data_IF_339919879305
#
_entry.id   IF_339919879305
#
_cell.length_a   1.000
_cell.length_b   1.000
_cell.length_c   1.000
_cell.angle_alpha   90.00
_cell.angle_beta   90.00
_cell.angle_gamma   90.00
#
_symmetry.space_group_name_H-M   'P 1'
#
loop_
_entity.id
_entity.type
_entity.pdbx_description
1 polymer ?
#
# COMPACT_ATOMS: atom_id res chain seq x y z
N UNK A 1 5.70 47.01 -52.44
CA UNK A 1 4.87 47.07 -51.50
C UNK A 1 4.89 45.83 -50.82
N UNK A 2 5.54 45.28 -49.61
CA UNK A 2 5.25 43.84 -49.54
C UNK A 2 4.12 43.49 -49.11
N UNK A 3 3.41 42.21 -48.86
CA UNK A 3 2.17 41.54 -49.05
C UNK A 3 2.56 41.16 -47.47
N UNK A 4 1.11 41.72 -46.34
CA UNK A 4 1.25 41.15 -45.27
C UNK A 4 0.02 39.70 -45.55
N UNK A 5 1.25 38.78 -45.11
CA UNK A 5 0.43 37.42 -45.01
C UNK A 5 -0.06 36.99 -43.74
N UNK A 6 -1.88 37.14 -43.91
CA UNK A 6 -2.37 36.68 -42.51
C UNK A 6 -1.89 35.27 -41.66
N UNK A 7 -0.89 35.44 -40.72
CA UNK A 7 -1.33 34.53 -39.93
C UNK A 7 -2.22 33.68 -39.24
N UNK A 8 -3.19 33.21 -39.90
CA UNK A 8 -4.33 32.46 -39.32
C UNK A 8 -3.64 31.55 -38.41
N UNK A 9 -4.15 31.71 -36.97
CA UNK A 9 -3.75 30.77 -35.71
C UNK A 9 -5.23 30.30 -35.56
N UNK A 10 -4.87 29.25 -36.63
CA UNK A 10 -6.74 27.70 -36.01
C UNK A 10 -6.13 27.57 -35.03
N UNK A 11 -6.73 27.75 -34.17
CA UNK A 11 -6.58 27.26 -32.41
C UNK A 11 -6.20 25.41 -32.62
N UNK A 12 -5.68 24.71 -33.53
CA UNK A 12 -6.02 23.24 -32.73
C UNK A 12 -4.59 22.92 -33.41
N UNK A 13 -3.67 23.97 -33.41
CA UNK A 13 -2.42 23.99 -33.71
C UNK A 13 -1.52 24.56 -32.35
N UNK A 14 -2.15 25.09 -31.25
CA UNK A 14 -1.92 25.33 -29.73
C UNK A 14 -1.65 24.49 -28.66
N UNK A 15 -2.97 24.05 -28.85
CA UNK A 15 -2.61 22.58 -28.22
C UNK A 15 -1.64 21.68 -28.09
N UNK A 16 -1.37 21.59 -29.19
CA UNK A 16 -0.19 20.30 -29.54
C UNK A 16 0.96 20.50 -29.02
N UNK A 17 1.49 22.19 -28.56
CA UNK A 17 2.62 22.99 -27.96
C UNK A 17 2.57 22.55 -26.70
N UNK A 18 1.45 22.44 -25.87
CA UNK A 18 1.29 22.97 -24.18
C UNK A 18 0.21 21.81 -23.66
N UNK A 19 0.88 20.16 -23.27
CA UNK A 19 -0.03 19.48 -22.65
C UNK A 19 -0.75 19.88 -21.26
N UNK A 20 -2.10 20.02 -21.78
CA UNK A 20 -2.41 20.72 -19.98
C UNK A 20 -2.41 19.35 -19.00
N UNK A 21 -2.39 20.13 -17.49
CA UNK A 21 -1.86 19.20 -16.82
C UNK A 21 -3.32 18.21 -16.44
N UNK A 22 -2.73 17.05 -16.08
CA UNK A 22 -3.51 15.62 -16.25
C UNK A 22 -3.61 15.11 -14.52
N UNK A 23 -4.24 15.35 -14.09
CA UNK A 23 -4.54 14.73 -12.96
C UNK A 23 -4.04 13.31 -12.54
N UNK A 24 -3.26 12.51 -12.02
CA UNK A 24 -2.61 11.42 -10.99
C UNK A 24 -3.85 10.65 -10.97
N UNK A 25 -4.44 9.42 -11.55
CA UNK A 25 -5.54 8.57 -11.12
C UNK A 25 -5.22 6.82 -10.58
N UNK A 26 -5.44 7.09 -9.66
CA UNK A 26 -5.04 5.88 -9.08
C UNK A 26 -6.81 5.00 -9.13
N UNK A 27 -6.63 3.45 -8.82
CA UNK A 27 -7.74 3.00 -9.48
C UNK A 27 -7.84 1.88 -9.09
N UNK A 28 -8.60 0.86 -7.72
CA UNK A 28 -8.95 -0.39 -7.40
C UNK A 28 -8.30 -0.78 -6.52
N UNK A 29 -7.68 -1.97 -6.71
CA UNK A 29 -7.60 -3.30 -5.01
C UNK A 29 -5.85 -3.20 -5.28
N UNK A 30 -4.96 -2.75 -4.05
CA UNK A 30 -3.78 -2.92 -3.98
C UNK A 30 -3.65 -3.96 -3.40
N UNK A 31 -2.47 -4.68 -3.92
CA UNK A 31 -2.16 -6.42 -3.82
C UNK A 31 -0.69 -6.64 -3.46
N UNK A 32 -0.16 -6.44 -2.26
CA UNK A 32 1.62 -5.98 -2.50
C UNK A 32 1.99 -7.80 -2.57
N UNK A 33 2.94 -7.89 -2.54
CA UNK A 33 4.15 -8.96 -2.84
C UNK A 33 3.73 -9.51 -1.64
N UNK A 34 4.00 -9.04 -0.32
CA UNK A 34 3.96 -9.43 1.08
C UNK A 34 2.03 -10.22 1.51
N UNK A 35 1.20 -9.09 0.89
CA UNK A 35 -0.09 -9.81 1.15
C UNK A 35 -0.31 -11.39 -0.09
N UNK A 36 0.34 -11.37 -1.14
CA UNK A 36 0.56 -12.56 -1.82
C UNK A 36 1.16 -13.73 -0.93
N UNK A 37 2.52 -13.78 -0.21
CA UNK A 37 3.05 -14.69 0.39
C UNK A 37 2.58 -15.13 1.15
N UNK A 38 1.34 -13.97 2.22
CA UNK A 38 0.47 -14.94 3.10
C UNK A 38 -0.71 -15.39 2.38
N UNK A 39 -1.16 -15.45 1.08
CA UNK A 39 -1.97 -16.51 0.55
C UNK A 39 -1.94 -18.44 0.23
N UNK A 40 -2.09 -18.68 1.02
CA UNK A 40 -2.14 -20.50 0.93
C UNK A 40 -3.03 -20.83 0.20
N UNK A 41 -3.35 -21.62 -1.17
CA UNK A 41 -4.35 -22.43 -1.55
C UNK A 41 -4.51 -23.56 -0.46
N UNK A 42 -5.93 -23.83 -0.19
CA UNK A 42 -6.51 -24.34 0.65
C UNK A 42 -7.44 -23.35 1.66
N UNK A 43 -6.83 -22.03 1.74
CA UNK A 43 -7.87 -20.56 2.69
C UNK A 43 -9.31 -20.59 2.47
N UNK A 44 -9.86 -20.31 3.29
CA UNK A 44 -11.32 -20.46 3.07
C UNK A 44 -11.71 -18.34 2.35
N UNK A 45 -12.57 -18.37 1.97
CA UNK A 45 -12.92 -17.08 1.71
C UNK A 45 -12.56 -15.86 2.27
N UNK A 46 -13.53 -16.16 3.43
CA UNK A 46 -13.23 -14.81 4.86
C UNK A 46 -12.06 -14.80 4.88
N UNK A 47 -10.65 -15.62 5.28
CA UNK A 47 -10.06 -15.47 5.90
C UNK A 47 -8.96 -14.71 4.46
N UNK A 48 -9.21 -15.13 2.88
CA UNK A 48 -8.77 -14.05 2.19
C UNK A 48 -8.90 -12.97 1.85
N UNK A 49 -10.39 -12.41 2.18
CA UNK A 49 -10.94 -11.07 2.36
C UNK A 49 -10.17 -10.61 3.57
N UNK A 50 -9.64 -11.06 4.64
CA UNK A 50 -9.18 -10.32 6.03
C UNK A 50 -7.60 -10.28 5.13
N UNK A 51 -6.97 -11.08 4.51
CA UNK A 51 -5.86 -10.95 4.28
C UNK A 51 -5.63 -9.93 3.35
N UNK A 52 -6.41 -9.96 2.08
CA UNK A 52 -6.32 -9.01 0.93
C UNK A 52 -7.20 -8.12 0.59
N UNK A 53 -7.97 -7.67 1.47
CA UNK A 53 -9.27 -6.78 1.15
C UNK A 53 -10.46 -7.54 0.77
N UNK A 54 -11.21 -7.09 0.38
CA UNK A 54 -12.70 -7.46 -0.14
C UNK A 54 -12.33 -6.65 -1.95
N UNK A 55 -12.54 -7.68 -2.39
CA UNK A 55 -12.56 -7.61 -4.01
C UNK A 55 -13.81 -6.64 -4.25
N UNK A 56 -13.37 -5.60 -5.40
CA UNK A 56 -14.32 -4.86 -6.05
C UNK A 56 -15.39 -5.33 -7.07
N UNK A 57 -15.04 -6.62 -7.27
CA UNK A 57 -16.29 -7.13 -8.23
C UNK A 57 -16.01 -8.97 -7.92
N UNK A 58 -17.33 -9.39 -7.21
CA UNK A 58 -17.86 -10.43 -6.91
C UNK A 58 -18.83 -10.59 -8.24
N UNK A 59 -18.11 -11.26 -9.51
CA UNK A 59 -19.61 -11.54 -10.81
C UNK A 59 -20.50 -12.50 -9.81
N UNK A 60 -21.69 -12.04 -9.66
CA UNK A 60 -22.94 -12.50 -9.67
C UNK A 60 -23.35 -13.98 -10.12
N UNK A 61 -22.57 -14.37 -11.11
CA UNK A 61 -22.79 -15.83 -11.90
C UNK A 61 -21.94 -16.30 -12.07
N UNK A 62 -20.61 -15.86 -11.67
CA UNK A 62 -19.25 -16.33 -10.74
C UNK A 62 -18.91 -16.11 -9.74
N UNK A 63 -19.36 -16.66 -8.89
CA UNK A 63 -18.97 -16.48 -7.35
C UNK A 63 -17.64 -17.08 -6.91
N UNK A 64 -17.45 -17.79 -7.47
CA UNK A 64 -16.35 -18.95 -7.50
C UNK A 64 -14.99 -18.07 -8.02
N UNK A 65 -15.31 -16.95 -8.27
CA UNK A 65 -13.52 -16.05 -8.79
C UNK A 65 -14.05 -14.58 -8.52
N UNK A 66 -12.90 -13.75 -8.16
CA UNK A 66 -12.53 -12.81 -7.30
C UNK A 66 -11.11 -12.22 -8.11
N UNK A 67 -11.32 -10.74 -9.10
CA UNK A 67 -10.57 -10.03 -9.49
C UNK A 67 -9.89 -8.51 -9.14
N UNK A 68 -8.63 -8.81 -8.47
CA UNK A 68 -8.23 -7.78 -8.24
C UNK A 68 -7.69 -7.04 -9.38
N UNK A 69 -7.81 -6.07 -9.81
CA UNK A 69 -7.38 -5.11 -10.57
C UNK A 69 -6.69 -3.69 -10.02
N UNK A 70 -5.53 -3.57 -10.28
CA UNK A 70 -4.73 -1.94 -9.94
C UNK A 70 -4.33 -1.47 -10.77
N UNK A 71 -4.96 0.08 -11.22
CA UNK A 71 -4.33 0.81 -12.21
C UNK A 71 -3.99 1.97 -12.04
N UNK A 72 -2.40 2.59 -12.20
CA UNK A 72 -2.04 4.14 -11.97
C UNK A 72 -1.56 4.66 -13.26
N UNK A 73 -2.60 5.71 -13.81
CA UNK A 73 -2.05 6.49 -15.01
C UNK A 73 -1.44 7.84 -14.17
N UNK A 74 0.05 8.01 -14.80
CA UNK A 74 0.25 9.50 -14.22
C UNK A 74 1.14 10.15 -15.62
N UNK A 75 1.02 11.47 -15.61
CA UNK A 75 1.22 12.52 -17.05
C UNK A 75 3.23 12.01 -17.12
N UNK A 76 3.21 12.00 -18.06
CA UNK A 76 4.57 11.25 -18.16
C UNK A 76 5.11 9.85 -18.14
N UNK A 77 4.43 9.11 -17.45
CA UNK A 77 4.71 7.71 -17.44
C UNK A 77 3.95 6.96 -17.91
N UNK A 78 4.73 5.69 -18.29
CA UNK A 78 3.68 4.47 -18.89
C UNK A 78 2.53 4.12 -17.81
N UNK A 79 1.15 4.14 -18.75
CA UNK A 79 0.32 3.65 -17.65
C UNK A 79 0.55 1.92 -16.98
N UNK A 80 0.32 1.55 -15.51
CA UNK A 80 0.78 0.42 -15.17
C UNK A 80 -0.96 0.14 -14.75
N UNK A 81 -1.17 -1.46 -14.88
CA UNK A 81 -2.16 -2.15 -14.94
C UNK A 81 -2.07 -3.74 -14.24
N UNK A 82 -2.32 -4.01 -13.12
CA UNK A 82 -1.56 -5.02 -12.27
C UNK A 82 -2.97 -5.73 -12.36
N UNK A 83 -3.73 -6.84 -12.87
CA UNK A 83 -4.79 -7.97 -12.04
C UNK A 83 -3.93 -9.37 -11.71
N UNK A 84 -4.96 -9.46 -10.72
CA UNK A 84 -4.60 -10.91 -9.78
C UNK A 84 -6.66 -11.72 -9.76
N UNK A 85 -6.63 -12.65 -9.72
CA UNK A 85 -7.49 -13.56 -9.90
C UNK A 85 -7.67 -14.64 -9.18
N UNK A 86 -8.14 -14.65 -8.21
CA UNK A 86 -8.20 -15.60 -7.35
C UNK A 86 -9.41 -16.97 -7.83
N UNK A 87 -9.02 -18.16 -7.67
CA UNK A 87 -10.31 -18.82 -8.37
C UNK A 87 -10.62 -19.80 -6.98
N UNK A 88 -12.00 -19.90 -6.92
CA UNK A 88 -12.20 -20.50 -5.81
C UNK A 88 -12.78 -21.88 -6.25
N UNK A 89 -12.56 -23.45 -4.95
CA UNK A 89 -13.81 -24.57 -5.56
C UNK A 89 -14.52 -24.60 -3.84
N UNK A 90 -16.02 -23.84 -4.21
CA UNK A 90 -16.72 -23.45 -3.11
C UNK A 90 -16.49 -22.71 -2.33
N UNK A 91 -16.17 -22.72 -1.20
CA UNK A 91 -15.24 -21.62 0.08
C UNK A 91 -14.06 -21.72 -0.29
N UNK A 92 -13.71 -22.18 -0.76
CA UNK A 92 -12.09 -22.86 -0.44
C UNK A 92 -10.77 -22.23 -1.47
N UNK A 93 -9.96 -21.45 -1.59
CA UNK A 93 -9.20 -20.50 -2.70
C UNK A 93 -8.19 -22.53 -2.97
N UNK A 94 -8.31 -21.69 -4.54
CA UNK A 94 -7.97 -23.26 -5.48
C UNK A 94 -7.14 -23.15 -6.15
N UNK A 95 -7.29 -22.13 -6.99
CA UNK A 95 -5.94 -21.17 -7.55
C UNK A 95 -5.61 -19.50 -7.02
N UNK A 96 -4.46 -19.33 -7.63
CA UNK A 96 -3.67 -18.15 -7.62
C UNK A 96 -3.03 -18.19 -8.99
N UNK A 97 -3.50 -16.47 -9.74
CA UNK A 97 -2.98 -15.97 -10.68
C UNK A 97 -3.08 -14.83 -10.31
N UNK A 98 -1.21 -14.66 -10.37
CA UNK A 98 -1.01 -13.32 -10.18
C UNK A 98 0.34 -13.46 -11.23
N UNK A 99 0.34 -11.95 -11.49
CA UNK A 99 1.84 -11.53 -12.30
C UNK A 99 3.06 -11.37 -11.20
N UNK A 100 4.05 -12.03 -11.74
CA UNK A 100 5.57 -12.11 -10.82
C UNK A 100 5.83 -10.89 -10.47
N UNK A 101 5.75 -9.85 -10.96
CA UNK A 101 6.17 -8.49 -10.53
C UNK A 101 5.38 -7.65 -9.96
N UNK A 102 5.13 -7.89 -8.43
CA UNK A 102 4.16 -7.52 -7.76
C UNK A 102 5.18 -6.46 -6.87
N UNK A 103 4.75 -5.15 -6.30
CA UNK A 103 5.70 -4.25 -5.71
C UNK A 103 5.37 -4.72 -4.08
N UNK A 104 6.57 -3.98 -3.54
CA UNK A 104 6.48 -4.51 -1.99
C UNK A 104 5.53 -3.10 -1.46
N UNK A 105 4.73 -3.05 -0.34
CA UNK A 105 4.14 -2.34 0.40
C UNK A 105 5.10 -0.60 0.31
N UNK A 106 6.49 -0.77 0.42
CA UNK A 106 6.79 0.67 0.58
C UNK A 106 7.28 0.84 -1.41
N UNK A 107 7.50 0.31 -2.02
CA UNK A 107 7.22 0.37 -3.74
C UNK A 107 6.21 1.30 -3.82
N UNK A 108 4.88 0.62 -3.30
CA UNK A 108 3.82 1.02 -3.74
C UNK A 108 3.52 2.32 -3.34
N UNK A 109 3.54 2.27 -2.04
CA UNK A 109 3.82 3.88 -1.70
C UNK A 109 4.74 4.92 -2.39
N UNK A 110 5.73 4.54 -2.48
CA UNK A 110 7.03 5.53 -3.49
C UNK A 110 6.42 5.80 -4.62
N UNK A 111 5.78 4.52 -5.23
CA UNK A 111 4.49 5.09 -6.52
C UNK A 111 3.72 6.12 -6.68
N UNK A 112 3.17 5.91 -5.43
CA UNK A 112 1.86 6.83 -5.40
C UNK A 112 2.58 8.15 -5.06
N UNK A 113 3.30 8.46 -4.11
CA UNK A 113 3.77 9.63 -3.44
C UNK A 113 4.32 10.52 -4.96
N UNK A 114 3.46 11.43 -5.21
CA UNK A 114 3.72 12.51 -6.21
C UNK A 114 4.49 13.74 -5.61
N UNK A 115 4.60 13.88 -4.45
CA UNK A 115 5.89 14.62 -3.70
C UNK A 115 7.04 14.20 -4.08
N UNK A 116 7.59 14.12 -4.89
CA UNK A 116 9.34 13.84 -4.62
C UNK A 116 9.69 14.25 -3.40
N UNK A 117 10.22 13.41 -2.64
CA UNK A 117 11.23 13.98 -1.98
C UNK A 117 12.36 14.47 -2.54
N UNK A 118 11.83 15.74 -2.50
CA UNK A 118 13.70 16.86 -2.58
C UNK A 118 14.37 16.47 -1.64
N UNK A 119 15.46 15.76 -2.09
CA UNK A 119 16.71 15.66 -1.01
C UNK A 119 17.01 13.88 -1.26
N UNK A 120 18.19 13.70 -0.75
CA UNK A 120 18.68 12.33 -0.36
C UNK A 120 17.90 11.48 0.50
N UNK A 121 17.53 10.29 0.41
CA UNK A 121 17.07 9.42 1.87
C UNK A 121 17.26 9.65 2.60
N UNK A 122 16.69 9.85 3.74
CA UNK A 122 16.52 9.43 4.79
C UNK A 122 17.98 7.96 5.48
N UNK A 123 18.86 8.33 6.14
CA UNK A 123 19.92 6.64 6.24
C UNK A 123 18.97 6.41 7.43
N UNK A 124 18.10 5.16 6.96
CA UNK A 124 17.56 4.60 8.22
C UNK A 124 18.02 3.27 9.03
N UNK A 125 19.19 2.87 8.60
CA UNK A 125 20.09 2.27 8.26
C UNK A 125 21.47 2.87 9.48
N UNK A 126 21.77 2.69 10.88
CA UNK A 126 23.22 2.69 11.32
C UNK A 126 24.31 1.50 10.90
N UNK A 127 25.41 2.31 10.31
CA UNK A 127 26.07 1.40 9.40
C UNK A 127 26.90 0.46 10.39
N UNK A 128 27.31 -0.76 10.52
CA UNK A 128 27.58 -2.06 11.44
C UNK A 128 28.66 -1.06 12.71
N UNK A 129 29.69 -0.29 12.11
CA UNK A 129 30.64 0.55 12.91
C UNK A 129 30.00 1.49 13.88
N UNK A 130 28.64 2.25 13.44
CA UNK A 130 27.98 2.98 14.47
C UNK A 130 27.41 2.26 15.46
N UNK A 131 26.69 0.83 15.15
CA UNK A 131 26.39 -0.32 16.27
C UNK A 131 27.35 -0.46 17.29
N UNK A 132 28.30 -0.59 16.68
CA UNK A 132 29.81 -1.42 17.50
C UNK A 132 30.11 -0.21 18.27
N UNK A 133 30.13 1.00 18.03
CA UNK A 133 30.60 2.03 18.67
C UNK A 133 29.55 2.85 19.89
N UNK A 134 28.23 2.05 19.69
CA UNK A 134 27.57 1.91 21.02
C UNK A 134 27.84 1.82 22.11
N UNK A 135 28.10 3.13 22.96
CA UNK A 135 28.61 2.35 24.63
C UNK A 135 27.57 1.62 24.95
N UNK A 136 28.18 0.25 25.77
CA UNK A 136 27.06 -0.62 26.65
C UNK A 136 26.14 -0.03 27.37
N UNK A 137 24.97 -0.05 27.76
CA UNK A 137 24.05 0.10 27.76
C UNK A 137 24.64 0.56 29.62
N UNK A 138 24.73 1.41 30.29
CA UNK A 138 24.71 1.64 31.79
C UNK A 138 23.87 0.68 32.38
N UNK A 139 24.57 -0.80 33.04
CA UNK A 139 23.63 -1.69 33.39
C UNK A 139 23.34 -0.70 34.88
N UNK A 140 21.78 -0.29 34.93
CA UNK A 140 21.07 0.43 35.93
C UNK A 140 21.52 -0.30 36.93
N UNK A 141 22.58 -0.10 38.86
CA UNK A 141 23.02 -0.58 39.08
C UNK A 141 21.38 -0.71 39.82
N UNK A 142 21.28 -1.82 40.40
CA UNK A 142 19.45 -2.01 41.39
C UNK A 142 18.50 -1.05 40.87
N UNK A 143 17.39 -1.74 40.91
CA UNK A 143 16.42 -1.57 40.85
C UNK A 143 15.83 -0.06 42.18
N UNK A 144 15.72 0.99 41.66
CA UNK A 144 14.75 1.74 42.73
C UNK A 144 13.54 1.27 42.76
N UNK A 145 13.02 1.18 43.65
CA UNK A 145 11.49 0.53 44.12
C UNK A 145 10.82 1.30 43.33
N UNK A 146 10.34 0.31 42.25
CA UNK A 146 8.97 0.99 41.97
C UNK A 146 7.92 1.58 42.67
N UNK A 147 7.46 2.68 42.93
CA UNK A 147 6.46 3.23 43.86
C UNK A 147 5.20 2.51 43.72
N UNK A 148 5.00 1.37 44.60
CA UNK A 148 3.53 0.63 44.74
C UNK A 148 2.32 1.91 44.55
N UNK A 149 1.53 1.44 43.54
CA UNK A 149 0.90 1.90 43.51
C UNK A 149 -0.35 2.17 44.33
N UNK A 150 -1.08 2.81 44.67
CA UNK A 150 -2.11 2.97 45.73
C UNK A 150 -2.90 1.22 45.74
N UNK A 151 -2.65 0.55 46.77
CA UNK A 151 -3.64 -0.79 46.81
C UNK A 151 -5.16 0.24 47.06
N UNK A 152 -5.46 -0.26 46.52
CA UNK A 152 -6.82 0.09 46.47
C UNK A 152 -7.43 -1.24 46.94
N UNK A 153 -8.33 -1.23 48.08
CA UNK A 153 -9.00 -1.84 48.96
C UNK A 153 -10.08 -2.27 48.74
N UNK A 154 -10.67 -3.17 47.81
CA UNK A 154 -12.23 -2.99 47.12
C UNK A 154 -12.80 -3.29 48.52
N UNK A 155 -14.11 -3.02 48.74
CA UNK A 155 -15.08 -3.02 49.76
C UNK A 155 -15.61 -4.11 49.15
N UNK A 156 -15.69 -6.07 50.40
CA UNK A 156 -16.37 -6.51 49.34
C UNK A 156 -17.94 -6.98 48.99
N UNK A 157 -17.89 -7.54 47.85
CA UNK A 157 -19.07 -7.69 46.89
C UNK A 157 -19.61 -8.89 47.44
N UNK A 158 -19.76 -9.24 48.57
CA UNK A 158 -21.27 -10.41 49.28
C UNK A 158 -22.10 -9.33 49.85
N UNK A 159 -23.30 -9.68 49.48
CA UNK A 159 -24.32 -9.50 49.97
C UNK A 159 -24.70 -10.80 51.40
N UNK A 160 -24.52 -9.99 52.61
CA UNK A 160 -24.51 -11.29 53.81
C UNK A 160 -26.21 -11.48 54.07
N UNK A 161 -26.45 -12.52 53.54
CA UNK A 161 -27.30 -13.54 53.90
C UNK A 161 -27.32 -13.82 55.82
#
# INVERSE_FOLDING_TARGET
>A
MPKLDVFSVSGDKVLGLVQPYRVEIVQGNVVTKEQMERLKPGMARAQVRDTIGSPLLTDVFHEARWDYVFTIRRQGAAPQSRRIQLTFDGDVLAKIDAPEDLPSENEFIAAIDTAKAKGPLPKLEMTEAERKALPPPVKQAAATPEPTGPIREYPPLEARR
#
